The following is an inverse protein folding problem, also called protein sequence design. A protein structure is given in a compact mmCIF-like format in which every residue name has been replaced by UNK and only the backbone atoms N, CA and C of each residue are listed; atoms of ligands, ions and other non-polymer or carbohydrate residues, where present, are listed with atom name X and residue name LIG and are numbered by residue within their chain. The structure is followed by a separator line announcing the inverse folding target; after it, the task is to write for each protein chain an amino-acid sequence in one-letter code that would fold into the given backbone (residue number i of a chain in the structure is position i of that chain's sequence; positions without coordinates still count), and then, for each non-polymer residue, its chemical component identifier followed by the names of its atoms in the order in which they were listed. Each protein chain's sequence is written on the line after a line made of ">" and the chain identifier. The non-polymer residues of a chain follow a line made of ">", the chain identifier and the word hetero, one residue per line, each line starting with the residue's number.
data_IF_009288188480
#
_entry.id   IF_009288188480
#
_cell.length_a   1.000
_cell.length_b   1.000
_cell.length_c   1.000
_cell.angle_alpha   90.00
_cell.angle_beta   90.00
_cell.angle_gamma   90.00
#
_symmetry.space_group_name_H-M   'P 1'
#
loop_
_entity.id
_entity.type
_entity.pdbx_description
1 polymer ?
#
# COMPACT_ATOMS: atom_id res chain seq x y z
N UNK A 1 -15.95 11.60 -14.55
CA UNK A 1 -16.13 12.19 -12.91
C UNK A 1 -16.24 11.01 -11.83
N UNK A 2 -15.56 10.49 -11.38
CA UNK A 2 -16.48 9.19 -9.77
C UNK A 2 -16.52 10.47 -8.65
N UNK A 3 -17.65 10.34 -8.60
CA UNK A 3 -17.96 11.49 -7.43
C UNK A 3 -17.42 10.82 -6.37
N UNK A 4 -16.77 11.29 -5.00
CA UNK A 4 -16.17 10.96 -3.92
C UNK A 4 -16.96 9.71 -3.13
N UNK A 5 -18.40 10.53 -3.14
CA UNK A 5 -19.51 9.86 -2.56
C UNK A 5 -19.07 8.56 -2.97
N UNK A 6 -19.72 8.29 -4.36
CA UNK A 6 -19.54 6.88 -5.12
C UNK A 6 -18.66 5.76 -4.39
N UNK A 7 -17.22 6.15 -4.63
CA UNK A 7 -15.93 5.98 -3.44
C UNK A 7 -16.08 5.54 -2.61
N UNK A 8 -17.10 5.88 -1.87
CA UNK A 8 -17.59 5.48 0.30
C UNK A 8 -18.62 4.93 0.39
N UNK A 9 -19.31 4.76 -0.50
CA UNK A 9 -21.20 3.64 -0.83
C UNK A 9 -20.48 2.32 -0.70
N UNK A 10 -19.46 1.69 -0.91
CA UNK A 10 -19.48 0.61 -0.34
C UNK A 10 -19.01 -0.39 0.43
N UNK A 11 -19.77 -1.44 0.60
CA UNK A 11 -19.58 -2.07 1.98
C UNK A 11 -17.92 -2.21 2.47
N UNK A 12 -17.09 -2.64 1.66
CA UNK A 12 -15.51 -2.61 1.97
C UNK A 12 -15.34 -1.66 2.85
N UNK A 13 -16.12 -0.41 3.03
CA UNK A 13 -15.64 1.35 3.60
C UNK A 13 -15.51 0.77 4.93
N UNK A 14 -16.46 0.10 5.84
CA UNK A 14 -16.51 0.22 7.31
C UNK A 14 -15.34 -0.86 7.67
N UNK A 15 -14.60 -1.77 6.83
CA UNK A 15 -13.79 -2.61 7.20
C UNK A 15 -12.34 -1.52 6.89
N UNK A 16 -12.38 -0.90 5.55
CA UNK A 16 -11.22 0.00 5.43
C UNK A 16 -10.82 0.92 6.52
N UNK A 17 -11.78 1.72 7.30
CA UNK A 17 -11.96 2.05 8.31
C UNK A 17 -11.61 1.67 9.34
N UNK A 18 -11.98 0.36 9.82
CA UNK A 18 -11.21 -0.36 10.82
C UNK A 18 -9.78 -0.80 11.02
N UNK A 19 -9.32 -1.18 9.75
CA UNK A 19 -8.17 -1.61 9.68
C UNK A 19 -7.22 -0.31 9.60
N UNK A 20 -7.78 1.10 9.38
CA UNK A 20 -7.05 2.20 9.15
C UNK A 20 -6.51 3.25 10.79
N UNK A 21 -7.97 2.62 11.27
CA UNK A 21 -7.94 3.34 12.96
C UNK A 21 -7.34 2.06 13.60
N UNK A 22 -6.79 0.87 13.25
CA UNK A 22 -6.10 0.36 14.05
C UNK A 22 -4.48 0.40 13.32
N UNK A 23 -4.24 0.77 12.35
CA UNK A 23 -3.16 0.97 11.87
C UNK A 23 -2.38 2.33 12.86
N UNK A 24 -3.58 3.63 12.84
CA UNK A 24 -3.39 4.53 13.51
C UNK A 24 -3.31 4.11 15.20
N UNK A 25 -3.66 3.15 15.56
CA UNK A 25 -3.69 2.44 16.83
C UNK A 25 -2.49 2.18 17.50
N UNK A 26 -1.92 1.17 16.23
CA UNK A 26 -0.34 0.88 16.54
C UNK A 26 0.43 1.95 16.04
N UNK A 27 0.42 2.70 15.42
CA UNK A 27 1.55 3.82 15.17
C UNK A 27 1.66 4.39 16.49
N UNK A 28 0.41 4.84 17.35
CA UNK A 28 0.83 5.75 18.73
C UNK A 28 1.05 4.98 19.81
N UNK A 29 0.93 3.24 19.70
CA UNK A 29 1.82 2.56 20.58
C UNK A 29 2.93 2.97 20.11
N UNK A 30 3.58 2.19 19.13
CA UNK A 30 4.89 2.16 18.90
C UNK A 30 5.69 3.62 19.36
N UNK A 31 5.12 4.90 18.79
CA UNK A 31 5.58 6.31 19.24
C UNK A 31 6.06 6.57 20.42
N UNK A 32 5.00 5.47 21.65
CA UNK A 32 5.51 5.85 22.72
C UNK A 32 7.28 4.88 23.56
N UNK A 33 6.82 4.30 22.61
CA UNK A 33 8.30 3.05 22.74
C UNK A 33 9.60 3.69 21.49
N UNK A 34 9.35 5.02 21.11
CA UNK A 34 11.00 5.40 20.61
C UNK A 34 10.82 4.85 18.89
N UNK A 35 9.78 4.05 18.65
CA UNK A 35 10.00 3.76 17.11
C UNK A 35 9.67 4.70 16.43
N UNK A 36 10.10 5.72 15.27
CA UNK A 36 9.56 6.31 14.23
C UNK A 36 8.50 5.89 13.56
N UNK A 37 7.21 6.03 14.00
CA UNK A 37 6.12 5.28 12.93
C UNK A 37 6.42 6.78 11.98
N UNK A 38 6.69 6.62 10.59
CA UNK A 38 6.30 6.91 8.87
C UNK A 38 4.85 6.31 8.97
N UNK A 39 3.96 6.85 9.46
CA UNK A 39 2.27 6.79 8.99
C UNK A 39 2.37 7.54 8.29
N UNK A 40 1.64 7.63 6.96
CA UNK A 40 1.29 9.21 6.44
C UNK A 40 0.25 9.82 6.71
N UNK A 41 0.61 9.91 8.14
CA UNK A 41 -0.32 11.23 9.19
C UNK A 41 -0.66 12.77 8.51
N UNK A 42 -1.23 12.74 7.93
CA UNK A 42 -2.03 14.10 7.52
C UNK A 42 -3.04 14.36 7.36
N UNK A 43 -3.80 14.87 7.39
CA UNK A 43 -5.30 14.66 7.22
C UNK A 43 -6.09 14.07 5.70
N UNK A 44 -6.97 13.94 6.03
CA UNK A 44 -8.15 13.08 5.50
C UNK A 44 -8.42 14.27 4.07
N UNK A 45 -8.15 14.16 2.65
CA UNK A 45 -8.19 14.94 1.73
C UNK A 45 -6.71 16.10 1.68
N UNK A 46 -5.72 15.09 2.16
CA UNK A 46 -4.45 16.14 1.56
C UNK A 46 -3.98 15.70 -0.11
N UNK A 47 -4.60 15.06 -0.34
CA UNK A 47 -4.37 13.86 -2.23
C UNK A 47 -5.39 14.52 -2.88
N UNK A 48 -4.75 15.50 -3.81
CA UNK A 48 -5.57 15.75 -4.85
C UNK A 48 -5.96 14.30 -5.88
N UNK A 49 -7.29 14.16 -5.22
CA UNK A 49 -7.87 12.97 -6.13
C UNK A 49 -8.23 12.78 -7.42
N UNK A 50 -7.78 13.92 -8.01
CA UNK A 50 -8.19 13.76 -9.40
C UNK A 50 -6.74 13.35 -9.99
N UNK A 51 -5.70 13.92 -9.44
CA UNK A 51 -4.63 14.06 -10.05
C UNK A 51 -4.12 12.47 -9.44
N UNK A 52 -4.54 12.18 -8.25
CA UNK A 52 -4.56 10.93 -7.59
C UNK A 52 -4.94 9.76 -8.54
N UNK A 53 -6.25 9.83 -8.90
CA UNK A 53 -6.86 8.85 -9.95
C UNK A 53 -6.29 8.53 -11.12
N UNK A 54 -5.83 9.64 -11.86
CA UNK A 54 -4.87 9.69 -13.61
C UNK A 54 -3.66 8.62 -13.41
N UNK A 55 -2.51 8.86 -12.20
CA UNK A 55 -1.63 8.33 -12.41
C UNK A 55 -2.14 7.29 -11.79
N UNK A 56 -3.18 6.90 -10.72
CA UNK A 56 -2.95 5.52 -10.43
C UNK A 56 -3.81 4.18 -12.04
N UNK A 57 -4.76 5.03 -12.53
CA UNK A 57 -4.98 4.40 -13.86
C UNK A 57 -4.30 4.19 -14.88
N UNK A 58 -2.91 5.06 -14.81
CA UNK A 58 -1.35 4.47 -15.59
C UNK A 58 -0.84 3.95 -15.22
N UNK A 59 -1.33 3.62 -13.86
CA UNK A 59 -0.28 2.63 -13.19
C UNK A 59 -0.67 0.96 -13.68
N UNK A 60 -2.09 0.88 -12.93
CA UNK A 60 -2.54 -0.09 -12.91
C UNK A 60 -4.04 -0.58 -13.48
N UNK A 61 -4.55 0.83 -14.48
CA UNK A 61 -5.90 0.22 -14.80
C UNK A 61 -6.83 0.65 -13.79
N UNK A 62 -8.09 0.92 -14.02
CA UNK A 62 -9.49 1.01 -13.29
C UNK A 62 -10.20 0.73 -11.90
N UNK A 63 -9.42 -0.84 -12.26
CA UNK A 63 -9.89 -2.14 -10.81
C UNK A 63 -8.91 -1.24 -9.74
N UNK A 64 -7.52 -1.45 -10.10
CA UNK A 64 -6.41 -0.78 -9.37
C UNK A 64 -6.73 1.08 -8.63
N UNK A 65 -7.34 1.63 -9.57
CA UNK A 65 -7.04 2.75 -9.16
C UNK A 65 -8.25 3.23 -8.20
N UNK A 66 -9.10 2.56 -8.25
CA UNK A 66 -10.66 2.52 -7.55
C UNK A 66 -10.02 1.84 -5.94
N UNK A 67 -10.10 0.79 -6.14
CA UNK A 67 -9.79 0.18 -4.73
C UNK A 67 -8.47 0.79 -4.23
N UNK A 68 -7.16 1.11 -4.64
CA UNK A 68 -6.06 2.29 -4.04
C UNK A 68 -6.65 3.52 -3.76
N UNK A 69 -7.31 4.43 -4.55
CA UNK A 69 -8.17 5.70 -4.53
C UNK A 69 -8.52 5.67 -2.88
N UNK A 70 -9.35 4.73 -2.96
CA UNK A 70 -9.88 4.64 -1.31
C UNK A 70 -9.07 4.63 -0.21
N UNK A 71 -8.25 3.86 -0.10
CA UNK A 71 -7.14 3.64 1.04
C UNK A 71 -6.48 5.17 0.91
N UNK A 72 -6.07 5.28 0.20
CA UNK A 72 -4.94 6.73 0.28
C UNK A 72 -6.03 7.49 0.31
N UNK A 73 -7.57 7.97 0.38
CA UNK A 73 -8.56 9.03 0.64
C UNK A 73 -8.12 8.59 2.38
N UNK A 74 -8.44 7.88 2.82
CA UNK A 74 -8.37 7.20 4.38
C UNK A 74 -6.52 7.37 4.99
N UNK A 75 -5.86 6.79 4.30
CA UNK A 75 -4.52 7.03 4.55
C UNK A 75 -3.69 6.82 3.36
N UNK A 76 -3.24 7.77 3.36
CA UNK A 76 -1.98 8.20 2.33
C UNK A 76 -0.63 7.38 2.39
N UNK A 77 -0.63 6.07 2.36
CA UNK A 77 0.53 5.20 2.38
C UNK A 77 0.96 5.12 3.84
N UNK A 78 1.97 4.18 4.25
CA UNK A 78 2.49 4.34 5.77
C UNK A 78 3.81 3.23 5.51
N UNK A 79 4.65 3.79 6.68
CA UNK A 79 6.02 3.04 7.08
C UNK A 79 5.72 2.57 8.17
N UNK A 80 5.42 1.61 8.82
CA UNK A 80 5.87 1.03 10.53
C UNK A 80 5.79 -0.55 10.74
N UNK A 81 6.91 -0.38 11.61
CA UNK A 81 7.56 -1.91 11.64
C UNK A 81 7.54 -2.80 10.90
N UNK A 82 8.63 -2.31 9.85
CA UNK A 82 8.94 -2.85 8.75
C UNK A 82 8.05 -3.08 7.44
N UNK A 83 7.18 -2.72 7.48
CA UNK A 83 6.24 -2.73 6.51
C UNK A 83 5.79 -1.60 5.82
N UNK A 84 5.82 -1.28 4.71
CA UNK A 84 5.24 -0.11 4.19
C UNK A 84 4.30 -0.20 3.04
N UNK A 85 3.25 0.50 3.16
CA UNK A 85 2.56 0.84 1.82
C UNK A 85 2.85 2.36 1.54
N UNK A 86 2.96 2.08 -0.16
CA UNK A 86 3.13 3.41 -0.65
C UNK A 86 2.08 4.15 -0.46
N UNK A 87 2.52 5.69 -0.75
CA UNK A 87 1.33 6.80 -1.06
C UNK A 87 1.49 7.58 -1.98
N UNK A 88 0.83 8.83 -2.00
CA UNK A 88 0.61 9.93 -3.96
C UNK A 88 1.05 11.08 -2.95
N UNK A 89 2.43 11.65 -2.80
CA UNK A 89 2.99 12.92 -2.06
C UNK A 89 3.08 13.93 -3.19
N UNK A 90 2.97 15.41 -2.29
CA UNK A 90 3.11 16.20 -3.63
C UNK A 90 4.93 16.30 -4.23
N UNK A 91 5.44 15.69 -3.26
CA UNK A 91 6.97 15.73 -3.30
C UNK A 91 7.48 14.16 -3.91
N UNK A 92 7.49 14.35 -5.11
CA UNK A 92 7.64 13.28 -5.58
C UNK A 92 9.14 12.61 -5.82
N UNK A 93 9.76 12.73 -4.51
CA UNK A 93 11.12 12.74 -4.22
C UNK A 93 10.88 12.04 -2.63
N UNK A 94 9.30 11.89 -1.85
CA UNK A 94 9.39 10.92 -0.90
C UNK A 94 9.75 9.24 -1.30
N UNK A 95 10.79 9.13 -0.36
CA UNK A 95 10.69 7.68 -0.68
C UNK A 95 9.16 6.85 -0.48
N UNK A 96 8.56 6.80 -0.15
CA UNK A 96 7.16 6.18 0.03
C UNK A 96 6.49 6.90 -0.98
N UNK A 97 6.99 7.44 -2.47
CA UNK A 97 5.62 7.81 -3.19
C UNK A 97 5.90 6.84 -4.22
N UNK A 98 4.45 6.28 -4.51
CA UNK A 98 4.40 4.84 -5.02
C UNK A 98 5.05 5.09 -6.95
N UNK A 99 5.07 6.60 -7.18
CA UNK A 99 5.97 6.80 -8.54
C UNK A 99 7.79 7.12 -8.65
N UNK A 100 7.62 7.06 -7.44
CA UNK A 100 9.35 6.95 -6.86
C UNK A 100 9.66 5.49 -6.87
N UNK A 101 8.91 4.40 -6.29
CA UNK A 101 8.95 2.67 -6.06
C UNK A 101 9.40 2.61 -7.20
N UNK A 102 8.00 2.85 -8.16
CA UNK A 102 8.24 2.96 -9.75
C UNK A 102 9.27 3.14 -10.61
N UNK A 103 10.04 4.78 -10.74
CA UNK A 103 10.97 5.14 -11.25
C UNK A 103 12.38 4.30 -10.37
N UNK A 104 12.36 3.90 -9.46
CA UNK A 104 13.43 2.87 -8.59
C UNK A 104 13.82 1.42 -9.72
N UNK A 105 12.69 1.03 -9.67
CA UNK A 105 12.66 -0.60 -10.41
C UNK A 105 13.35 -0.27 -11.55
N UNK A 106 12.69 0.66 -12.51
CA UNK A 106 13.38 0.31 -13.78
C UNK A 106 14.87 1.26 -14.11
N UNK A 107 15.33 1.49 -12.64
CA UNK A 107 16.74 1.96 -12.37
C UNK A 107 18.03 0.93 -12.51
N UNK A 108 16.94 -0.05 -12.07
CA UNK A 108 18.05 -1.75 -12.29
C UNK A 108 17.19 -2.80 -12.09
N UNK A 109 17.03 -2.82 -14.10
CA UNK A 109 16.39 -3.79 -14.89
C UNK A 109 16.90 -5.48 -15.06
N UNK A 110 18.12 -5.41 -14.27
CA UNK A 110 18.51 -6.71 -14.07
C UNK A 110 18.04 -7.31 -12.91
N UNK A 111 17.51 -6.90 -11.99
CA UNK A 111 16.70 -6.79 -10.70
C UNK A 111 15.17 -7.06 -10.93
N UNK A 112 15.00 -6.50 -12.23
CA UNK A 112 13.56 -6.17 -12.27
C UNK A 112 13.14 -6.68 -13.80
N UNK A 113 12.94 -7.85 -14.02
CA UNK A 113 12.33 -8.43 -15.30
C UNK A 113 11.35 -7.60 -16.18
N UNK A 114 11.42 -8.22 -17.23
CA UNK A 114 9.95 -7.85 -17.70
C UNK A 114 8.52 -8.24 -17.26
N UNK A 115 8.36 -9.12 -16.69
CA UNK A 115 7.36 -10.25 -16.51
C UNK A 115 6.79 -9.58 -15.03
N UNK A 116 7.72 -7.85 -14.61
CA UNK A 116 7.21 -7.29 -13.46
C UNK A 116 6.11 -5.81 -13.89
N UNK A 117 5.93 -5.89 -15.49
CA UNK A 117 5.60 -4.71 -16.37
C UNK A 117 3.98 -4.92 -15.90
N UNK A 118 3.37 -6.48 -15.74
CA UNK A 118 1.97 -6.65 -15.40
C UNK A 118 2.08 -6.39 -13.51
N UNK A 119 2.94 -5.78 -13.16
CA UNK A 119 2.60 -5.48 -11.83
C UNK A 119 2.71 -4.18 -11.37
N UNK A 120 1.68 -3.53 -10.29
CA UNK A 120 1.97 -2.47 -9.62
C UNK A 120 3.04 -2.38 -8.22
N UNK A 121 3.77 -2.36 -7.88
CA UNK A 121 4.20 -2.09 -6.57
C UNK A 121 3.71 -1.08 -5.58
N UNK A 122 2.89 -1.97 -4.96
CA UNK A 122 2.30 -0.70 -3.71
C UNK A 122 2.71 -0.80 -2.32
N UNK A 123 4.14 -1.69 -1.99
CA UNK A 123 4.19 -1.88 -0.94
C UNK A 123 5.75 -2.88 -0.58
N UNK A 124 5.65 -3.23 0.26
CA UNK A 124 6.74 -3.93 0.83
C UNK A 124 6.58 -4.34 2.39
N UNK A 125 7.00 -5.79 2.97
CA UNK A 125 7.09 -5.85 4.34
C UNK A 125 9.55 -5.98 4.56
N UNK A 126 9.53 -6.93 5.48
CA UNK A 126 11.16 -7.32 5.50
C UNK A 126 11.44 -8.28 4.69
N UNK A 127 10.56 -9.21 4.27
CA UNK A 127 10.50 -10.69 3.26
C UNK A 127 9.51 -10.41 2.03
N UNK A 128 9.20 -10.10 1.86
CA UNK A 128 8.00 -9.51 1.06
C UNK A 128 8.05 -8.07 0.13
N UNK A 129 7.22 -8.38 -1.48
CA UNK A 129 6.77 -7.45 -1.68
C UNK A 129 5.15 -7.60 -1.58
N UNK A 130 4.62 -6.33 -1.58
CA UNK A 130 3.21 -5.91 -1.76
C UNK A 130 2.86 -5.60 -3.32
N UNK A 131 2.17 -6.31 -4.31
CA UNK A 131 1.60 -5.78 -5.46
C UNK A 131 0.39 -5.52 -5.40
N UNK A 132 -0.32 -4.92 -6.89
CA UNK A 132 -1.06 -5.58 -7.60
C UNK A 132 -1.30 -5.87 -8.81
N UNK A 133 -1.27 -6.94 -9.35
CA UNK A 133 -1.07 -8.04 -10.42
C UNK A 133 -2.56 -7.82 -11.30
N UNK A 134 -1.95 -6.90 -12.78
CA UNK A 134 -3.17 -6.71 -13.48
C UNK A 134 -3.51 -7.25 -14.46
N UNK A 135 -3.00 -8.70 -14.10
CA UNK A 135 -3.52 -9.80 -15.01
C UNK A 135 -4.81 -10.40 -14.30
N UNK A 136 -4.53 -10.82 -12.81
CA UNK A 136 -5.42 -11.68 -11.97
C UNK A 136 -6.36 -10.49 -11.64
N UNK A 137 -5.65 -8.94 -11.43
CA UNK A 137 -6.77 -8.23 -10.80
C UNK A 137 -6.52 -8.39 -9.60
N UNK A 138 -5.15 -8.72 -8.86
CA UNK A 138 -5.59 -9.22 -7.69
C UNK A 138 -4.48 -8.19 -7.09
N UNK A 139 -4.58 -8.02 -5.56
CA UNK A 139 -3.64 -7.81 -4.95
C UNK A 139 -2.51 -9.04 -4.05
N UNK A 140 -1.13 -9.35 -4.32
CA UNK A 140 -0.47 -10.18 -4.12
C UNK A 140 0.89 -10.45 -2.90
N UNK A 141 0.87 -10.69 -2.71
CA UNK A 141 1.79 -11.02 -1.57
C UNK A 141 2.81 -11.78 -1.90
N UNK A 142 4.04 -11.50 -2.02
CA UNK A 142 5.47 -12.59 -2.89
C UNK A 142 6.69 -12.41 -2.03
N UNK A 143 7.26 -13.89 -2.06
CA UNK A 143 8.90 -13.43 -1.48
C UNK A 143 9.26 -12.66 -2.34
N UNK A 144 10.29 -12.10 -2.35
CA UNK A 144 11.56 -12.30 -3.08
C UNK A 144 13.19 -11.88 -2.87
N UNK A 145 12.98 -12.75 -1.28
CA UNK A 145 14.54 -13.27 -1.10
C UNK A 145 15.35 -14.33 -2.13
N UNK A 146 15.57 -13.87 -2.83
CA UNK A 146 16.30 -14.72 -3.95
C UNK A 146 15.69 -14.61 -5.57
N UNK A 147 16.18 -15.36 -6.41
CA UNK A 147 15.81 -15.20 -7.62
C UNK A 147 14.58 -16.05 -7.52
N UNK A 148 13.69 -16.55 -6.66
CA UNK A 148 12.50 -17.00 -7.08
C UNK A 148 11.22 -16.23 -6.47
N UNK A 149 10.22 -15.89 -7.30
CA UNK A 149 9.19 -15.51 -7.31
C UNK A 149 7.88 -16.10 -6.88
N UNK A 150 7.74 -16.48 -5.53
CA UNK A 150 6.67 -17.57 -4.50
C UNK A 150 5.69 -16.15 -4.50
N UNK A 151 4.24 -16.66 -4.57
CA UNK A 151 3.53 -16.18 -4.28
C UNK A 151 3.04 -16.45 -3.31
N UNK A 152 2.87 -16.01 -1.97
CA UNK A 152 2.11 -16.09 -0.93
C UNK A 152 0.83 -16.29 -0.34
N UNK A 153 0.46 -15.34 -0.97
CA UNK A 153 -1.00 -14.98 -0.68
C UNK A 153 -2.03 -13.63 -1.83
N UNK A 154 -2.90 -14.16 -1.68
CA UNK A 154 -3.58 -13.11 -3.19
C UNK A 154 -5.23 -13.03 -2.99
N UNK A 155 -5.35 -11.35 -2.97
CA UNK A 155 -6.57 -10.51 -2.08
C UNK A 155 -7.41 -10.21 -3.03
N UNK A 156 -8.61 -10.19 -2.69
CA UNK A 156 -9.52 -9.58 -4.19
C UNK A 156 -9.44 -7.95 -3.61
N UNK A 157 -9.42 -7.84 -2.40
CA UNK A 157 -9.59 -5.89 -2.07
C UNK A 157 -8.60 -5.85 -1.31
N UNK A 158 -8.47 -4.45 -0.86
CA UNK A 158 -7.12 -3.44 0.21
C UNK A 158 -7.49 -4.21 1.60
N UNK A 159 -8.69 -4.01 2.16
CA UNK A 159 -9.28 -4.42 3.20
C UNK A 159 -8.80 -5.92 3.54
N UNK A 160 -9.01 -6.72 3.03
CA UNK A 160 -8.25 -8.32 2.72
C UNK A 160 -6.92 -8.32 3.25
N UNK A 161 -6.23 -7.52 2.24
CA UNK A 161 -5.13 -7.27 2.74
C UNK A 161 -4.64 -6.50 3.90
N UNK A 162 -4.89 -5.71 3.77
CA UNK A 162 -4.51 -4.93 5.32
C UNK A 162 -4.49 -6.00 6.37
N UNK A 163 -5.75 -6.48 6.85
CA UNK A 163 -6.17 -7.52 7.70
C UNK A 163 -4.68 -8.65 8.06
N UNK A 164 -4.17 -9.00 7.00
CA UNK A 164 -2.95 -9.75 7.00
C UNK A 164 -1.51 -8.65 7.32
N UNK A 165 -1.49 -7.67 6.57
CA UNK A 165 -0.85 -6.70 6.64
C UNK A 165 -0.18 -6.40 8.26
N UNK A 166 -1.37 -5.89 8.92
CA UNK A 166 -2.11 -5.35 10.07
C UNK A 166 -1.28 -6.42 11.58
N UNK A 167 -1.08 -7.85 11.22
CA UNK A 167 -0.73 -9.09 11.97
C UNK A 167 1.04 -8.72 11.99
N UNK A 168 1.72 -8.04 10.99
CA UNK A 168 2.98 -7.86 11.25
C UNK A 168 3.27 -6.67 11.62
N UNK A 169 2.56 -5.85 11.94
CA UNK A 169 2.31 -4.48 12.79
C UNK A 169 3.03 -4.49 13.62
N UNK A 170 2.44 -5.56 14.63
CA UNK A 170 2.19 -5.69 16.42
C UNK A 170 3.45 -6.03 16.21
N UNK A 171 4.23 -5.84 17.57
CA UNK A 171 5.73 -6.11 17.59
C UNK A 171 4.88 -7.61 18.49
N UNK A 172 6.11 -8.52 18.15
CA UNK A 172 5.96 -9.88 18.63
C UNK A 172 5.79 -9.62 20.53
N UNK A 173 4.73 -10.24 20.74
CA UNK A 173 4.15 -10.36 22.12
C UNK A 173 5.73 -10.74 22.77
N UNK A 174 6.37 -9.36 24.22
CA UNK A 174 7.19 -9.84 24.57
C UNK A 174 7.82 -10.80 25.27
N UNK A 175 8.71 -11.87 24.29
CA UNK A 175 8.75 -12.89 25.36
C UNK A 175 9.24 -12.46 26.98
N UNK A 176 8.68 -12.23 27.39
CA UNK A 176 9.21 -12.42 29.71
C UNK A 176 10.28 -13.26 29.42
#
# INVERSE_FOLDING_TARGET
>A
MIEIKTLLEHDNVKELTKYVDEIYSISRSLAKYGVEACSGLKDPGSVNITEAMQVLIKMGGQTFANEYLRFLYFLNGFSLNGTTMYGIFSDEQNIRDIRRARANLHEVPELYPVEFDDYVFIGHNETDVVIFNQISEKFELRDRIGTVDTLWDSFDDIPSLLKVLIDNLRPAPDIE
#
